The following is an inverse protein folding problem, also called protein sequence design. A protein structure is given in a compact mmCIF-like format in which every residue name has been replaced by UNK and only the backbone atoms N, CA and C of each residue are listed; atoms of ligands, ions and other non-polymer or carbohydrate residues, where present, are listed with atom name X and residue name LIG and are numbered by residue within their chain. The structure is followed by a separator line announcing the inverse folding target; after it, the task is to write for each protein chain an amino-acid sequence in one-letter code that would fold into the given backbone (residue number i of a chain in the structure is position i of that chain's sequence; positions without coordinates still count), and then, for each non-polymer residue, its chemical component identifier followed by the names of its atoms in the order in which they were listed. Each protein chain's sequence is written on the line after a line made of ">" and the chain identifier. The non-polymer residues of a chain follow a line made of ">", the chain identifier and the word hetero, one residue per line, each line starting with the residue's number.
data_IF_466225247040
#
_entry.id   IF_466225247040
#
_cell.length_a   1.000
_cell.length_b   1.000
_cell.length_c   1.000
_cell.angle_alpha   90.00
_cell.angle_beta   90.00
_cell.angle_gamma   90.00
#
_symmetry.space_group_name_H-M   'P 1'
#
loop_
_entity.id
_entity.type
_entity.pdbx_description
1 polymer ?
#
# COMPACT_ATOMS: atom_id res chain seq x y z
N UNK A 1 -13.58 5.17 22.50
CA UNK A 1 -14.58 4.02 22.62
C UNK A 1 -14.45 2.46 21.94
N UNK A 2 -13.98 1.69 22.17
CA UNK A 2 -13.19 0.70 21.64
C UNK A 2 -14.14 -0.26 21.60
N UNK A 3 -13.67 -0.54 19.98
CA UNK A 3 -14.35 -1.62 19.11
C UNK A 3 -13.70 -3.21 19.69
N UNK A 4 -13.27 -3.64 20.36
CA UNK A 4 -12.83 -4.81 20.64
C UNK A 4 -12.91 -5.14 21.65
N UNK A 5 -13.90 -5.99 22.09
CA UNK A 5 -14.06 -6.81 23.11
C UNK A 5 -15.68 -7.12 23.43
N UNK A 6 -16.01 -8.08 22.21
CA UNK A 6 -16.54 -9.34 22.86
C UNK A 6 -16.79 -10.61 21.76
N UNK A 7 -16.34 -11.68 22.25
CA UNK A 7 -16.44 -12.81 20.94
C UNK A 7 -18.22 -12.79 21.20
N UNK A 8 -18.26 -13.67 19.88
CA UNK A 8 -19.93 -13.21 20.32
C UNK A 8 -20.03 -15.03 21.13
N UNK A 9 -20.70 -15.05 22.31
CA UNK A 9 -20.71 -16.11 23.10
C UNK A 9 -21.67 -17.13 22.34
N UNK A 10 -21.03 -18.94 22.10
CA UNK A 10 -22.15 -19.91 21.51
C UNK A 10 -22.05 -19.93 20.32
N UNK A 11 -21.17 -19.64 19.71
CA UNK A 11 -20.92 -20.70 18.08
C UNK A 11 -20.12 -21.51 18.15
N UNK A 12 -20.60 -23.21 18.18
CA UNK A 12 -19.70 -23.50 18.02
C UNK A 12 -18.39 -23.66 16.96
N UNK A 13 -17.61 -24.09 17.55
CA UNK A 13 -16.07 -23.74 16.40
C UNK A 13 -16.62 -24.57 15.40
N UNK A 14 -16.62 -23.94 14.22
CA UNK A 14 -16.92 -24.74 13.17
C UNK A 14 -15.32 -25.43 12.70
N UNK A 15 -14.85 -26.22 12.62
CA UNK A 15 -13.56 -27.01 12.61
C UNK A 15 -13.91 -26.89 10.71
N UNK A 16 -12.71 -25.86 9.99
CA UNK A 16 -13.14 -26.27 8.97
C UNK A 16 -12.96 -27.68 8.13
N UNK A 17 -13.56 -28.11 7.47
CA UNK A 17 -12.87 -29.22 6.97
C UNK A 17 -12.15 -29.28 6.42
N UNK A 18 -10.87 -30.10 5.87
CA UNK A 18 -10.06 -29.72 5.32
C UNK A 18 -9.87 -29.46 4.36
N UNK A 19 -10.62 -28.35 3.21
CA UNK A 19 -10.42 -27.75 2.43
C UNK A 19 -8.99 -27.60 1.73
N UNK A 20 -8.65 -28.30 0.90
CA UNK A 20 -7.13 -28.53 0.99
C UNK A 20 -6.78 -26.48 0.03
N UNK A 21 -6.04 -25.73 0.28
CA UNK A 21 -6.32 -24.63 -0.34
C UNK A 21 -5.45 -24.86 -1.51
N UNK A 22 -5.84 -23.87 -2.54
CA UNK A 22 -5.69 -23.64 -4.17
C UNK A 22 -3.57 -23.14 -4.04
N UNK A 23 -3.62 -24.16 -4.67
CA UNK A 23 -1.74 -23.97 -5.31
C UNK A 23 -1.56 -22.46 -5.55
N UNK A 24 -0.64 -21.88 -4.57
CA UNK A 24 0.13 -20.31 -4.82
C UNK A 24 -0.13 -19.97 -5.96
N UNK A 25 0.64 -20.83 -7.53
CA UNK A 25 0.65 -20.74 -8.37
C UNK A 25 -0.91 -20.08 -9.42
N UNK A 26 -1.61 -21.04 -8.53
CA UNK A 26 -3.14 -21.03 -9.57
C UNK A 26 -3.67 -19.70 -8.89
N UNK A 27 -3.38 -19.37 -7.70
CA UNK A 27 -3.71 -18.09 -6.89
C UNK A 27 -3.24 -16.79 -7.03
N UNK A 28 -1.96 -16.92 -7.50
CA UNK A 28 -0.78 -15.84 -8.54
C UNK A 28 -1.86 -15.94 -9.89
N UNK A 29 -1.71 -16.40 -10.53
CA UNK A 29 -2.73 -16.74 -11.58
C UNK A 29 -3.99 -15.52 -11.87
N UNK A 30 -4.75 -16.21 -10.99
CA UNK A 30 -6.19 -15.42 -10.79
C UNK A 30 -6.19 -13.90 -10.19
N UNK A 31 -4.93 -13.69 -9.32
CA UNK A 31 -4.50 -12.45 -9.06
C UNK A 31 -4.05 -11.66 -10.24
N UNK A 32 -3.38 -12.13 -11.08
CA UNK A 32 -2.99 -11.19 -12.56
C UNK A 32 -4.01 -10.74 -12.81
N UNK A 33 -5.20 -11.40 -12.85
CA UNK A 33 -6.41 -10.63 -13.97
C UNK A 33 -6.96 -10.09 -13.55
N UNK A 34 -7.09 -9.26 -12.20
CA UNK A 34 -7.73 -8.28 -11.46
C UNK A 34 -6.70 -6.99 -12.02
N UNK A 35 -8.01 -6.14 -12.49
CA UNK A 35 -7.18 -4.82 -12.66
C UNK A 35 -7.43 -4.07 -11.38
N UNK A 36 -5.59 -3.34 -11.24
CA UNK A 36 -5.35 -2.37 -9.71
C UNK A 36 -4.62 -1.52 -10.36
N UNK A 37 -4.47 -0.41 -8.97
CA UNK A 37 -3.81 0.88 -9.61
C UNK A 37 -2.45 0.62 -9.00
N UNK A 38 -1.90 1.02 -9.50
CA UNK A 38 -0.71 1.19 -9.32
C UNK A 38 -0.20 1.95 -8.29
N UNK A 39 0.31 2.30 -7.13
CA UNK A 39 0.50 2.98 -6.09
C UNK A 39 2.26 2.88 -5.56
N UNK A 40 3.02 4.02 -5.30
CA UNK A 40 3.99 4.21 -4.61
C UNK A 40 3.66 4.47 -3.16
N UNK A 41 3.68 3.76 -2.23
CA UNK A 41 3.68 4.02 -0.63
C UNK A 41 5.05 4.21 -0.12
N UNK A 42 5.30 5.74 0.47
CA UNK A 42 6.25 6.57 1.19
C UNK A 42 6.11 6.81 2.40
N UNK A 43 7.28 6.65 3.05
CA UNK A 43 7.01 6.91 4.79
C UNK A 43 8.50 7.78 4.98
N UNK A 44 8.58 9.31 5.36
CA UNK A 44 10.05 10.09 6.50
C UNK A 44 9.52 10.12 8.07
N UNK A 45 10.39 9.95 8.68
CA UNK A 45 10.22 10.31 9.97
C UNK A 45 11.72 9.43 10.48
N UNK A 46 11.62 9.81 11.65
CA UNK A 46 12.37 8.56 12.96
C UNK A 46 13.21 7.23 12.63
N UNK A 47 12.45 6.57 11.88
CA UNK A 47 13.13 5.79 10.79
C UNK A 47 13.97 5.45 9.82
N UNK A 48 13.96 6.97 9.43
CA UNK A 48 14.29 6.90 8.00
C UNK A 48 13.49 7.12 6.58
N UNK A 49 14.01 7.49 5.71
CA UNK A 49 12.86 7.35 4.76
C UNK A 49 12.83 6.11 3.82
N UNK A 50 11.71 5.71 3.43
CA UNK A 50 11.29 4.54 3.17
C UNK A 50 10.24 4.68 1.76
N UNK A 51 9.74 3.98 1.06
CA UNK A 51 9.06 3.37 0.08
C UNK A 51 8.83 2.00 -0.87
N UNK A 52 7.74 1.73 -1.18
CA UNK A 52 7.63 0.38 -1.88
C UNK A 52 6.19 0.95 -2.60
N UNK A 53 6.39 -0.33 -3.97
CA UNK A 53 4.91 -0.27 -4.71
C UNK A 53 4.30 -1.44 -4.53
N UNK A 54 3.15 -1.16 -4.46
CA UNK A 54 1.96 -1.50 -4.30
C UNK A 54 0.62 -1.14 -4.96
N UNK A 55 0.12 -2.97 -5.13
CA UNK A 55 -1.32 -3.33 -5.71
C UNK A 55 -2.49 -3.13 -4.94
N UNK A 56 -2.12 -3.84 -3.63
CA UNK A 56 -2.98 -4.50 -2.79
C UNK A 56 -3.42 -3.03 -2.05
N UNK A 57 -4.11 -1.94 -2.53
CA UNK A 57 -4.75 -0.82 -1.41
C UNK A 57 -6.25 -0.78 -1.94
N UNK A 58 -7.04 -0.60 -1.03
CA UNK A 58 -8.38 -0.10 -1.04
C UNK A 58 -8.77 0.39 0.13
N UNK A 59 -10.41 1.35 0.38
CA UNK A 59 -11.16 1.79 1.09
C UNK A 59 -11.44 1.11 2.09
N UNK A 60 -11.38 1.41 3.49
CA UNK A 60 -12.07 0.75 4.60
C UNK A 60 -12.90 1.24 5.11
N UNK A 61 -13.18 2.79 5.55
CA UNK A 61 -14.53 3.29 5.94
C UNK A 61 -14.09 4.99 5.44
N UNK A 62 -15.48 5.55 5.23
CA UNK A 62 -15.50 7.03 5.55
C UNK A 62 -15.54 7.78 6.84
N UNK A 63 -15.43 7.21 7.98
CA UNK A 63 -16.15 8.13 9.05
C UNK A 63 -15.46 6.75 10.16
N UNK A 64 -13.85 7.38 10.54
CA UNK A 64 -13.10 7.99 10.16
C UNK A 64 -12.80 7.45 8.73
N UNK A 65 -12.14 8.45 8.02
CA UNK A 65 -11.49 8.02 6.60
C UNK A 65 -10.59 6.97 6.60
N UNK A 66 -9.96 5.93 6.20
CA UNK A 66 -9.01 5.00 6.39
C UNK A 66 -9.59 4.10 5.64
N UNK A 67 -8.01 3.80 4.93
CA UNK A 67 -7.63 2.83 3.66
C UNK A 67 -7.06 1.50 4.79
N UNK A 68 -6.69 0.89 3.83
CA UNK A 68 -5.53 -0.28 4.15
C UNK A 68 -4.69 -0.81 2.57
N UNK A 69 -3.60 -1.07 3.05
CA UNK A 69 -2.66 -1.89 2.13
C UNK A 69 -1.85 -2.97 2.91
N UNK A 70 -1.42 -4.04 1.77
CA UNK A 70 -0.89 -5.10 2.20
C UNK A 70 0.61 -4.96 1.79
N UNK A 71 1.79 -5.39 2.54
CA UNK A 71 3.00 -5.23 2.61
C UNK A 71 3.41 -6.80 2.27
N UNK A 72 4.61 -6.96 2.30
CA UNK A 72 5.11 -8.49 2.50
C UNK A 72 6.34 -8.29 3.61
N UNK A 73 6.02 -9.51 4.49
CA UNK A 73 6.61 -9.07 5.67
C UNK A 73 8.31 -9.43 5.66
N UNK A 74 8.97 -9.74 4.49
CA UNK A 74 9.94 -9.44 4.22
C UNK A 74 10.38 -8.36 3.70
N UNK A 75 9.76 -7.08 3.31
CA UNK A 75 9.81 -6.16 3.02
C UNK A 75 10.69 -5.29 4.19
N UNK A 76 12.39 -4.67 3.54
CA UNK A 76 12.57 -3.46 4.63
C UNK A 76 12.35 -2.11 4.72
N UNK A 77 11.05 -2.06 4.24
CA UNK A 77 10.33 -0.56 4.27
C UNK A 77 9.29 -1.10 5.58
N UNK A 78 8.85 -2.24 5.88
CA UNK A 78 7.85 -2.45 7.14
C UNK A 78 8.45 -1.94 8.73
N UNK A 79 9.65 -2.27 8.97
CA UNK A 79 10.09 -1.69 10.16
C UNK A 79 9.90 -0.45 10.29
N UNK A 80 10.79 0.25 8.95
CA UNK A 80 10.75 2.39 9.04
C UNK A 80 9.27 2.15 8.96
N UNK A 81 8.35 2.14 8.10
CA UNK A 81 7.23 2.72 8.42
C UNK A 81 6.29 2.55 9.59
N UNK A 82 6.51 1.01 10.28
CA UNK A 82 5.92 0.84 11.71
C UNK A 82 6.76 2.19 12.61
N UNK A 83 8.25 2.31 12.37
CA UNK A 83 9.02 3.00 13.53
C UNK A 83 8.86 4.95 13.31
N UNK A 84 7.92 5.18 11.80
CA UNK A 84 7.36 6.49 11.29
C UNK A 84 6.10 6.61 11.69
N UNK A 85 5.12 5.78 11.92
CA UNK A 85 4.11 5.88 12.45
C UNK A 85 3.39 6.55 11.33
N UNK A 86 3.51 7.38 10.04
CA UNK A 86 3.56 7.98 8.63
C UNK A 86 3.56 7.48 7.51
N UNK A 87 2.49 7.62 6.71
CA UNK A 87 2.93 7.12 4.94
C UNK A 87 1.87 7.78 3.73
N UNK A 88 2.36 7.71 2.79
CA UNK A 88 1.78 8.29 1.91
C UNK A 88 1.21 7.48 1.20
N UNK A 89 0.32 7.30 0.58
CA UNK A 89 -0.45 6.50 -0.74
C UNK A 89 -0.44 7.05 -1.90
N UNK A 90 0.30 7.00 -2.98
CA UNK A 90 0.87 7.67 -3.85
C UNK A 90 0.70 6.82 -5.32
N UNK A 91 -0.85 7.20 -6.07
CA UNK A 91 -1.28 6.39 -7.08
C UNK A 91 -0.81 7.13 -8.10
N UNK A 92 -0.33 6.80 -8.99
CA UNK A 92 0.90 6.61 -10.33
C UNK A 92 -0.37 7.31 -11.22
N UNK A 93 0.10 8.09 -11.90
CA UNK A 93 -0.17 8.34 -12.92
C UNK A 93 0.92 7.18 -14.34
N UNK A 94 0.10 7.43 -15.46
CA UNK A 94 0.49 6.75 -16.60
C UNK A 94 2.34 6.92 -17.03
N UNK A 95 2.76 8.28 -16.56
CA UNK A 95 4.08 8.38 -16.87
C UNK A 95 5.10 8.07 -15.75
N UNK A 96 4.40 7.38 -14.53
CA UNK A 96 5.39 7.30 -13.60
C UNK A 96 5.69 5.47 -13.85
N UNK A 97 5.83 5.25 -14.93
CA UNK A 97 6.33 3.47 -14.96
C UNK A 97 7.44 3.29 -14.20
N UNK A 98 8.70 4.56 -14.44
CA UNK A 98 10.14 4.41 -13.94
C UNK A 98 9.83 4.67 -12.39
N UNK A 99 9.06 5.26 -11.78
CA UNK A 99 8.52 5.63 -10.09
C UNK A 99 8.46 3.91 -9.97
N UNK A 100 7.18 3.33 -10.60
CA UNK A 100 6.90 1.74 -10.23
C UNK A 100 8.27 0.96 -10.16
N UNK A 101 8.76 1.13 -11.11
CA UNK A 101 9.68 0.17 -11.35
C UNK A 101 11.00 0.10 -10.30
N UNK A 102 11.71 1.48 -9.75
CA UNK A 102 12.19 1.83 -8.76
C UNK A 102 11.68 1.09 -7.31
N UNK A 103 10.62 1.67 -6.64
CA UNK A 103 10.12 1.43 -5.66
C UNK A 103 9.53 -0.04 -5.80
N UNK A 104 9.88 -0.74 -6.75
CA UNK A 104 9.42 -2.33 -6.57
C UNK A 104 10.53 -3.17 -6.65
N UNK A 105 11.93 -2.49 -6.45
CA UNK A 105 13.20 -2.78 -6.35
C UNK A 105 13.51 -3.29 -7.73
N UNK A 106 12.86 -2.96 -8.81
CA UNK A 106 13.64 -3.53 -9.86
C UNK A 106 14.86 -3.32 -10.46
N UNK A 107 15.47 -2.13 -10.01
CA UNK A 107 16.49 -1.30 -11.09
C UNK A 107 17.63 -1.57 -10.16
N UNK A 108 17.55 -1.99 -8.78
CA UNK A 108 18.48 -2.15 -7.83
C UNK A 108 18.90 -0.58 -7.07
N UNK A 109 18.21 0.11 -7.37
CA UNK A 109 18.45 1.62 -6.90
C UNK A 109 17.69 1.25 -4.97
N UNK A 110 18.06 1.71 -3.93
CA UNK A 110 17.91 1.06 -2.41
C UNK A 110 17.83 2.75 -1.23
N UNK A 111 17.36 2.47 -0.57
CA UNK A 111 17.13 3.44 0.60
C UNK A 111 17.14 5.01 -0.59
N UNK A 112 17.40 6.34 -0.11
CA UNK A 112 17.30 6.99 -0.93
C UNK A 112 17.60 7.78 -2.11
N UNK A 113 18.18 6.85 -2.49
CA UNK A 113 18.47 6.97 -3.98
C UNK A 113 17.21 5.94 -4.67
N UNK A 114 16.17 6.05 -4.13
CA UNK A 114 14.83 5.85 -4.99
C UNK A 114 14.06 6.97 -5.30
N UNK A 115 14.29 7.81 -4.27
CA UNK A 115 13.83 9.61 -4.20
C UNK A 115 14.07 10.02 -5.62
N UNK A 116 15.64 9.63 -5.94
CA UNK A 116 16.16 11.06 -6.78
C UNK A 116 14.86 10.69 -8.35
N UNK A 117 14.25 9.43 -8.02
CA UNK A 117 13.07 9.21 -9.27
C UNK A 117 11.84 10.55 -9.21
N UNK A 118 11.55 11.04 -10.02
CA UNK A 118 10.38 12.15 -9.41
C UNK A 118 10.71 13.31 -8.42
N UNK A 119 9.62 14.07 -8.56
CA UNK A 119 9.67 15.33 -7.89
C UNK A 119 9.03 14.66 -6.58
N UNK A 120 9.16 15.01 -5.11
CA UNK A 120 8.58 14.61 -3.88
C UNK A 120 8.37 15.84 -3.41
N UNK A 121 7.01 16.48 -2.69
CA UNK A 121 6.35 17.50 -1.56
C UNK A 121 6.34 16.53 -0.37
N UNK A 122 5.55 17.06 0.61
CA UNK A 122 5.02 16.67 1.72
C UNK A 122 3.60 17.23 1.86
N UNK A 123 2.71 16.70 2.59
CA UNK A 123 1.76 17.28 2.91
C UNK A 123 1.90 17.28 4.59
N UNK A 124 0.52 16.85 5.43
CA UNK A 124 0.58 17.19 7.07
C UNK A 124 1.28 16.23 7.70
N UNK A 125 1.62 15.25 7.27
CA UNK A 125 2.58 14.02 7.90
C UNK A 125 3.90 14.27 7.96
N UNK A 126 4.39 14.81 6.85
CA UNK A 126 5.74 14.99 6.35
C UNK A 126 6.04 13.94 5.52
N UNK A 127 5.45 12.69 5.24
CA UNK A 127 5.61 11.39 4.38
C UNK A 127 5.35 11.73 2.99
N UNK A 128 6.80 11.58 2.26
CA UNK A 128 6.94 12.02 0.71
C UNK A 128 5.80 11.83 -0.26
N UNK A 129 5.58 12.85 -0.85
CA UNK A 129 4.46 13.03 -1.66
C UNK A 129 4.57 12.92 -3.23
N UNK A 130 4.34 12.06 -4.01
CA UNK A 130 4.89 12.34 -5.53
C UNK A 130 3.90 13.04 -6.10
N UNK A 131 5.17 14.55 -6.33
CA UNK A 131 4.14 15.21 -7.21
C UNK A 131 3.19 15.08 -8.21
N UNK A 132 3.43 14.23 -9.25
CA UNK A 132 3.04 14.00 -10.54
C UNK A 132 1.94 12.42 -10.24
N UNK A 133 1.34 12.35 -8.97
CA UNK A 133 0.53 11.42 -8.78
C UNK A 133 -1.05 11.69 -8.88
N UNK A 134 -1.55 11.04 -9.25
CA UNK A 134 -2.83 11.09 -9.57
C UNK A 134 -3.69 11.47 -8.15
N UNK A 135 -3.43 10.89 -7.19
CA UNK A 135 -4.46 11.38 -5.95
C UNK A 135 -2.99 10.80 -4.92
N UNK A 136 -2.50 11.57 -3.82
CA UNK A 136 -1.96 10.93 -2.49
C UNK A 136 -2.95 11.01 -1.47
N UNK A 137 -2.55 10.03 -0.94
CA UNK A 137 -3.58 10.14 0.35
C UNK A 137 -2.58 9.89 1.31
N UNK A 138 -2.55 11.58 2.53
CA UNK A 138 -1.68 11.44 3.50
C UNK A 138 -2.33 10.67 4.54
N UNK A 139 -1.39 9.50 5.35
CA UNK A 139 -1.90 9.23 6.38
C UNK A 139 -1.84 8.62 7.75
N UNK A 140 -2.13 8.60 8.76
CA UNK A 140 -1.45 8.22 10.10
C UNK A 140 -1.28 6.77 10.35
N UNK A 141 -0.80 5.74 10.73
CA UNK A 141 -0.65 4.93 11.16
C UNK A 141 -1.84 4.54 12.37
N UNK A 142 -2.55 3.30 12.21
CA UNK A 142 -3.38 2.86 12.73
C UNK A 142 -3.76 1.44 13.47
N UNK A 143 -3.01 0.35 12.60
CA UNK A 143 -2.78 -0.91 12.72
C UNK A 143 -2.21 -2.09 11.72
N UNK A 144 -1.36 -2.37 12.34
CA UNK A 144 -0.71 -3.28 11.50
C UNK A 144 -1.24 -5.26 11.89
N UNK A 145 -2.03 -5.94 10.91
CA UNK A 145 -2.03 -7.08 11.24
C UNK A 145 -1.27 -8.10 10.46
N UNK A 146 -0.71 -9.41 11.16
CA UNK A 146 -0.20 -10.31 10.54
C UNK A 146 -1.07 -11.35 9.49
N UNK A 147 -0.98 -11.12 8.69
CA UNK A 147 -1.76 -12.03 8.16
C UNK A 147 -0.62 -13.08 6.95
N UNK A 148 -0.51 -14.21 7.18
CA UNK A 148 0.23 -15.01 6.29
C UNK A 148 1.62 -14.29 6.30
N UNK A 149 2.07 -14.26 4.75
CA UNK A 149 3.17 -13.59 4.56
C UNK A 149 3.13 -12.53 4.02
N UNK A 150 2.00 -11.51 4.85
CA UNK A 150 1.71 -10.45 4.51
C UNK A 150 1.51 -9.24 5.95
N UNK A 151 1.54 -8.06 6.00
CA UNK A 151 1.20 -7.41 7.07
C UNK A 151 -0.23 -6.15 6.22
N UNK A 152 -1.18 -6.81 6.93
CA UNK A 152 -2.10 -5.88 6.62
C UNK A 152 -2.22 -4.70 7.24
N UNK A 153 -1.81 -3.26 6.31
CA UNK A 153 -1.89 -1.93 7.43
C UNK A 153 -2.92 -1.09 7.11
N UNK A 154 -3.02 -0.52 8.48
CA UNK A 154 -4.28 0.14 7.98
C UNK A 154 -4.11 1.96 8.77
N UNK A 155 -4.51 2.71 7.92
CA UNK A 155 -3.80 4.09 7.77
C UNK A 155 -5.19 5.03 7.95
N UNK A 156 -5.53 6.15 8.70
CA UNK A 156 -6.45 7.25 8.95
C UNK A 156 -5.65 8.14 7.81
N UNK A 157 -6.83 8.33 7.03
CA UNK A 157 -6.28 9.72 5.86
C UNK A 157 -6.54 10.85 6.52
N UNK A 158 -5.30 11.97 6.80
CA UNK A 158 -5.48 13.03 7.21
C UNK A 158 -5.29 13.95 6.70
N UNK A 159 -4.70 13.77 5.29
CA UNK A 159 -4.70 14.82 4.02
C UNK A 159 -4.73 13.93 2.90
N UNK A 160 -5.45 14.80 1.81
CA UNK A 160 -5.30 14.13 0.45
C UNK A 160 -4.78 15.32 -0.52
N UNK A 161 -4.43 15.22 -1.71
CA UNK A 161 -3.94 15.85 -2.77
C UNK A 161 -4.60 15.29 -4.50
N UNK A 162 -5.80 15.39 -5.01
CA UNK A 162 -6.05 15.25 -6.01
C UNK A 162 -5.56 16.01 -7.13
N UNK A 163 -4.79 15.77 -8.32
CA UNK A 163 -4.43 16.15 -9.67
C UNK A 163 -5.29 15.09 -10.90
N UNK A 164 -6.34 15.10 -10.70
CA UNK A 164 -7.33 14.38 -11.93
C UNK A 164 -7.15 14.27 -13.22
N UNK A 165 -5.53 15.29 -13.53
CA UNK A 165 -6.23 15.35 -14.98
C UNK A 165 -4.68 14.39 -16.13
N UNK A 166 -4.24 13.37 -15.20
CA UNK A 166 -3.67 12.56 -15.81
C UNK A 166 -4.52 11.14 -15.80
N UNK A 167 -4.21 10.49 -16.85
CA UNK A 167 -4.55 9.01 -16.62
C UNK A 167 -3.31 8.12 -16.01
N UNK A 168 -4.39 7.29 -15.13
CA UNK A 168 -4.12 5.92 -14.05
C UNK A 168 -2.79 5.31 -14.76
N UNK A 169 -1.96 4.77 -14.20
CA UNK A 169 -1.08 3.54 -14.06
C UNK A 169 -1.74 2.28 -13.32
N UNK A 170 -2.16 1.34 -14.27
CA UNK A 170 -2.46 0.13 -13.87
C UNK A 170 -2.06 -1.19 -13.57
N UNK A 171 -2.29 -2.08 -13.31
CA UNK A 171 -1.46 -2.92 -13.43
C UNK A 171 -2.47 -4.31 -13.42
N UNK A 172 -2.19 -4.69 -14.49
CA UNK A 172 -3.00 -6.31 -15.07
C UNK A 172 -2.39 -7.22 -15.83
N UNK A 173 -2.75 -8.37 -15.44
CA UNK A 173 -1.85 -9.68 -16.47
C UNK A 173 -0.55 -9.06 -16.61
N UNK A 174 0.28 -8.80 -14.90
CA UNK A 174 1.76 -8.56 -15.11
C UNK A 174 1.92 -7.42 -16.05
N UNK A 175 1.47 -6.59 -16.50
CA UNK A 175 1.96 -5.38 -16.95
C UNK A 175 1.31 -4.23 -16.74
N UNK A 176 2.28 -3.06 -16.81
CA UNK A 176 1.11 -1.72 -16.83
C UNK A 176 0.37 -1.54 -18.12
N UNK A 177 -0.46 -0.58 -17.54
CA UNK A 177 -1.30 -0.37 -19.07
C UNK A 177 -1.51 1.36 -18.13
N UNK A 178 -2.73 2.15 -19.28
CA UNK A 178 -3.10 3.04 -18.63
C UNK A 178 -4.20 3.20 -19.36
N UNK A 179 -5.15 4.37 -17.83
CA UNK A 179 -6.70 4.56 -18.19
C UNK A 179 -6.69 5.67 -17.68
#
# INVERSE_FOLDING_TARGET
>A
MTWIDQPPEGGEAITPDPVTTVEAKMFREGMSQLVAAVNVVTTDGPGGKAGFTATAVCSVSDAPPTLLLCLNRKSASGPILEKNQVFCVNTLSAHCESVADVFAGRTGAVKDARFVTGTWSTLKTGAPVLDTAVVAFDCRLVEIRTVGSHNVIFGEVVDVRVNASDPALIYHNRVYKRV
#
